data_IF_009477705637
#
_entry.id   IF_009477705637
#
_cell.length_a   1.000
_cell.length_b   1.000
_cell.length_c   1.000
_cell.angle_alpha   90.00
_cell.angle_beta   90.00
_cell.angle_gamma   90.00
#
_symmetry.space_group_name_H-M   'P 1'
#
loop_
_entity.id
_entity.type
_entity.pdbx_description
1 polymer ?
#
# COMPACT_ATOMS: atom_id res chain seq x y z
N UNK A 1 -3.58 -11.20 10.59
CA UNK A 1 -2.40 -10.82 9.65
C UNK A 1 -2.86 -10.97 8.63
N UNK A 2 -2.50 -9.81 7.48
CA UNK A 2 -2.94 -9.36 6.25
C UNK A 2 -1.14 -10.26 5.72
N UNK A 3 -2.31 -11.25 4.54
CA UNK A 3 -1.03 -12.00 3.86
C UNK A 3 -0.80 -11.30 1.94
N UNK A 4 0.52 -11.42 1.55
CA UNK A 4 0.92 -10.30 0.82
C UNK A 4 -0.11 -11.04 -0.21
N UNK A 5 -0.17 -12.09 -0.55
CA UNK A 5 -1.12 -13.21 -1.75
C UNK A 5 -2.36 -12.08 -1.99
N UNK A 6 -3.36 -11.90 -0.95
CA UNK A 6 -4.44 -11.67 -0.49
C UNK A 6 -4.66 -10.35 -0.92
N UNK A 7 -3.49 -9.32 -0.39
CA UNK A 7 -3.40 -8.33 -0.67
C UNK A 7 -3.23 -7.95 -2.21
N UNK A 8 -1.92 -8.40 -3.21
CA UNK A 8 -2.15 -8.82 -4.53
C UNK A 8 -3.04 -8.48 -5.57
N UNK A 9 -4.10 -10.41 -4.96
CA UNK A 9 -4.90 -10.25 -5.13
C UNK A 9 -5.75 -8.89 -5.50
N UNK A 10 -6.23 -8.76 -4.31
CA UNK A 10 -6.77 -7.40 -3.92
C UNK A 10 -6.73 -6.34 -5.10
N UNK A 11 -5.68 -5.87 -4.71
CA UNK A 11 -4.54 -4.95 -5.90
C UNK A 11 -5.02 -5.03 -7.54
N UNK A 12 -4.97 -6.13 -8.00
CA UNK A 12 -5.11 -6.42 -9.43
C UNK A 12 -6.45 -6.54 -9.27
N UNK A 13 -7.60 -6.57 -8.41
CA UNK A 13 -9.17 -6.49 -8.69
C UNK A 13 -9.58 -4.82 -9.12
N UNK A 14 -8.40 -3.84 -7.98
CA UNK A 14 -8.60 -2.58 -8.32
C UNK A 14 -8.22 -2.09 -9.28
N UNK A 15 -7.70 -2.70 -10.32
CA UNK A 15 -7.06 -2.36 -11.72
C UNK A 15 -8.09 -3.23 -12.82
N UNK A 16 -8.82 -4.11 -12.41
CA UNK A 16 -9.95 -4.64 -13.53
C UNK A 16 -10.70 -3.18 -14.24
N UNK A 17 -11.54 -3.57 -15.64
CA UNK A 17 -11.74 -2.51 -15.96
C UNK A 17 -13.52 -2.84 -15.47
N UNK A 18 -13.94 -3.51 -14.57
CA UNK A 18 -15.48 -3.87 -14.19
C UNK A 18 -15.60 -2.36 -12.91
N UNK A 19 -16.02 -1.47 -13.17
CA UNK A 19 -16.42 -0.57 -12.07
C UNK A 19 -16.93 -1.05 -10.44
N UNK A 20 -17.84 -2.01 -10.66
CA UNK A 20 -18.39 -2.85 -10.05
C UNK A 20 -17.44 -3.65 -9.23
N UNK A 21 -16.52 -4.85 -9.84
CA UNK A 21 -15.16 -4.67 -8.78
C UNK A 21 -14.32 -4.32 -8.30
N UNK A 22 -14.09 -3.26 -9.69
CA UNK A 22 -12.99 -1.80 -8.70
C UNK A 22 -13.61 -1.59 -7.05
N UNK A 23 -14.85 -1.09 -6.89
CA UNK A 23 -15.93 -0.57 -6.08
C UNK A 23 -15.65 -1.68 -4.75
N UNK A 24 -15.93 -2.95 -5.27
CA UNK A 24 -15.65 -3.66 -4.22
C UNK A 24 -14.29 -4.28 -3.46
N UNK A 25 -13.28 -3.85 -4.65
CA UNK A 25 -12.13 -4.70 -4.37
C UNK A 25 -11.43 -3.15 -3.32
N UNK A 26 -11.61 -2.11 -4.04
CA UNK A 26 -11.16 -1.11 -2.92
C UNK A 26 -11.97 -0.73 -1.41
N UNK A 27 -13.38 -1.54 -1.12
CA UNK A 27 -13.86 -1.57 0.03
C UNK A 27 -13.61 -2.66 0.79
N UNK A 28 -12.68 -3.90 0.25
CA UNK A 28 -12.37 -5.24 0.87
C UNK A 28 -10.89 -4.71 1.35
N UNK A 29 -10.22 -3.67 0.42
CA UNK A 29 -9.01 -2.80 0.79
C UNK A 29 -8.87 -2.21 1.72
N UNK A 30 -10.10 -1.28 1.98
CA UNK A 30 -10.04 -0.07 3.21
C UNK A 30 -10.11 -1.11 4.63
N UNK A 31 -10.68 -2.30 4.25
CA UNK A 31 -10.90 -3.37 5.52
C UNK A 31 -9.62 -4.05 5.92
N UNK A 32 -9.25 -4.39 5.30
CA UNK A 32 -7.87 -4.67 4.93
C UNK A 32 -6.99 -4.14 5.74
N UNK A 33 -6.60 -2.91 5.41
CA UNK A 33 -5.97 -1.54 5.73
C UNK A 33 -6.70 -1.19 7.54
N UNK A 34 -7.42 -1.72 7.80
CA UNK A 34 -7.74 -1.92 9.36
C UNK A 34 -7.06 -2.97 9.88
N UNK A 35 -6.24 -3.84 9.35
CA UNK A 35 -5.68 -4.75 9.83
C UNK A 35 -4.18 -4.58 10.45
N UNK A 36 -3.39 -5.27 11.67
CA UNK A 36 -1.88 -4.72 11.68
C UNK A 36 -1.04 -5.76 10.72
N UNK A 37 -0.27 -4.80 10.37
CA UNK A 37 0.96 -5.05 9.66
C UNK A 37 0.58 -5.02 8.27
N UNK A 38 -0.68 -4.67 7.57
CA UNK A 38 -0.89 -4.61 5.93
C UNK A 38 -0.04 -3.34 5.60
N UNK A 39 0.88 -2.33 6.60
CA UNK A 39 2.05 -1.27 6.09
C UNK A 39 3.54 -2.16 5.24
N UNK A 40 3.48 -2.83 6.39
CA UNK A 40 4.35 -3.76 5.93
C UNK A 40 4.41 -4.69 4.56
N UNK A 41 2.87 -5.17 4.50
CA UNK A 41 2.69 -6.04 3.12
C UNK A 41 2.71 -5.35 2.25
N UNK A 42 1.89 -4.68 2.35
CA UNK A 42 2.24 -3.15 1.20
C UNK A 42 3.28 -2.42 0.81
N UNK A 43 4.44 -2.48 1.44
CA UNK A 43 5.94 -2.53 1.42
C UNK A 43 6.44 -3.28 0.90
N UNK A 44 6.20 -4.55 0.90
CA UNK A 44 6.86 -5.90 0.32
C UNK A 44 6.37 -5.55 -1.20
N UNK A 45 5.33 -5.59 -1.10
CA UNK A 45 4.56 -5.70 -2.63
C UNK A 45 5.48 -4.31 -3.53
N UNK A 46 5.28 -3.21 -3.13
CA UNK A 46 5.94 -2.47 -3.46
C UNK A 46 7.67 -2.54 -3.85
N UNK A 47 8.26 -3.16 -2.81
CA UNK A 47 9.68 -4.06 -2.63
C UNK A 47 9.91 -4.81 -4.02
N UNK A 48 9.22 -5.49 -4.15
CA UNK A 48 9.11 -6.94 -4.92
C UNK A 48 9.12 -6.52 -6.34
N UNK A 49 10.54 -6.86 -7.51
CA UNK A 49 10.23 -6.62 -8.58
C UNK A 49 9.32 -7.81 -9.81
N UNK A 50 8.93 -8.67 -8.62
CA UNK A 50 8.27 -10.10 -9.18
C UNK A 50 6.67 -9.56 -9.67
N UNK A 51 6.01 -8.10 -8.68
CA UNK A 51 5.08 -7.93 -9.00
C UNK A 51 5.05 -6.77 -10.24
N UNK A 52 3.94 -6.62 -10.83
CA UNK A 52 3.45 -5.95 -11.63
C UNK A 52 3.45 -4.57 -11.56
N UNK A 53 3.86 -4.02 -12.58
CA UNK A 53 3.74 -2.07 -12.12
C UNK A 53 3.08 -1.40 -11.82
N UNK A 54 1.87 -2.11 -12.10
CA UNK A 54 0.49 -1.37 -11.79
C UNK A 54 0.10 -1.84 -10.66
N UNK A 55 0.00 -3.11 -9.85
CA UNK A 55 -0.02 -3.40 -8.47
C UNK A 55 1.06 -2.89 -7.79
N UNK A 56 2.17 -2.53 -8.12
CA UNK A 56 2.94 -1.86 -7.58
C UNK A 56 2.56 -0.09 -7.13
N UNK A 57 2.20 0.08 -8.25
CA UNK A 57 1.91 1.63 -7.74
C UNK A 57 0.13 1.79 -6.94
N UNK A 58 -0.93 0.54 -7.39
CA UNK A 58 -2.15 0.61 -6.53
C UNK A 58 -1.11 0.40 -4.86
N UNK A 59 -0.45 -0.47 -5.18
CA UNK A 59 0.15 -0.68 -3.59
C UNK A 59 0.90 0.77 -2.68
N UNK A 60 1.73 1.17 -3.71
CA UNK A 60 2.10 2.56 -2.98
C UNK A 60 0.94 3.91 -2.66
N UNK A 61 -0.03 3.88 -3.72
CA UNK A 61 -1.10 4.72 -3.62
C UNK A 61 -1.98 4.03 -2.14
N UNK A 62 -2.32 2.88 -2.12
CA UNK A 62 -2.75 2.47 -0.81
C UNK A 62 -1.90 2.61 0.63
N UNK A 63 -0.35 2.55 0.77
CA UNK A 63 0.09 2.67 1.95
C UNK A 63 0.43 4.19 1.90
N UNK A 64 0.25 5.28 0.96
CA UNK A 64 0.27 6.60 1.13
C UNK A 64 -1.06 7.15 2.01
N UNK A 65 -2.06 6.68 1.19
CA UNK A 65 -3.66 6.82 2.05
C UNK A 65 -3.29 6.37 3.65
N UNK A 66 -2.83 4.94 3.86
CA UNK A 66 -2.74 4.53 5.10
C UNK A 66 -2.05 5.26 5.87
N UNK A 67 -1.44 5.53 5.23
CA UNK A 67 0.14 6.25 6.48
C UNK A 67 -0.84 7.93 6.52
N UNK A 68 -0.73 8.66 5.72
CA UNK A 68 -1.56 9.98 5.94
C UNK A 68 -3.12 9.92 6.90
N UNK A 69 -3.90 8.53 6.80
CA UNK A 69 -4.89 8.55 7.89
C UNK A 69 -4.77 7.94 9.11
N UNK A 70 -3.80 7.33 9.43
CA UNK A 70 -3.42 6.20 10.79
C UNK A 70 -1.62 7.03 11.26
N UNK A 71 -1.07 8.20 10.35
CA UNK A 71 0.17 8.03 10.99
C UNK A 71 -0.04 9.50 12.74
N UNK A 72 -1.08 10.58 12.67
CA UNK A 72 -1.63 10.89 13.59
C UNK A 72 -2.11 10.49 14.60
N UNK A 73 -1.41 9.81 16.34
CA UNK A 73 -1.60 9.13 17.10
C UNK A 73 -3.63 9.88 17.50
N UNK A 74 -3.52 11.12 17.22
CA UNK A 74 -4.71 11.54 18.18
C UNK A 74 -6.15 10.97 17.13
N UNK A 75 -5.81 10.51 15.84
CA UNK A 75 -7.00 10.06 14.70
C UNK A 75 -6.44 9.31 14.10
N UNK A 76 -6.03 8.74 14.82
CA UNK A 76 -5.66 7.01 14.22
C UNK A 76 -7.42 6.08 14.14
N UNK A 77 -7.69 5.89 12.76
CA UNK A 77 -8.41 4.47 12.49
C UNK A 77 -7.51 3.53 13.13
N UNK A 78 -6.67 3.12 12.75
CA UNK A 78 -5.75 2.17 13.25
C UNK A 78 -4.35 2.03 13.74
N UNK A 79 -4.20 1.83 15.10
CA UNK A 79 -2.56 2.13 16.28
C UNK A 79 -1.74 1.44 15.08
N UNK A 80 -0.93 2.33 14.76
CA UNK A 80 0.46 1.61 14.20
C UNK A 80 0.98 1.96 15.06
N UNK A 81 1.74 0.51 15.63
CA UNK A 81 2.76 0.47 16.21
C UNK A 81 4.18 1.06 16.04
N UNK A 82 5.27 1.35 17.23
CA UNK A 82 6.09 2.28 16.99
C UNK A 82 7.02 1.44 16.18
N UNK A 83 7.25 0.58 16.60
CA UNK A 83 8.23 -0.87 15.36
C UNK A 83 7.31 -0.73 14.24
N UNK A 84 6.57 -0.76 13.62
CA UNK A 84 5.86 -1.03 12.52
C UNK A 84 6.48 0.61 11.81
N UNK A 85 5.66 2.14 12.46
CA UNK A 85 6.52 2.91 12.27
C UNK A 85 8.08 3.31 11.96
N UNK A 86 8.95 2.93 12.61
CA UNK A 86 10.24 2.67 12.59
C UNK A 86 10.72 1.57 11.24
N UNK A 87 9.94 0.59 10.99
CA UNK A 87 10.21 -0.76 9.95
C UNK A 87 9.31 -0.06 8.54
N UNK A 88 9.10 0.74 8.97
CA UNK A 88 8.12 1.91 7.34
C UNK A 88 9.27 2.58 7.20
N UNK A 89 9.64 3.56 8.10
CA UNK A 89 10.75 4.55 7.51
C UNK A 89 11.86 3.93 6.84
N UNK A 90 12.37 2.97 7.50
CA UNK A 90 13.54 1.97 6.71
C UNK A 90 13.72 0.80 5.86
N UNK A 91 12.47 0.71 5.31
CA UNK A 91 12.11 -0.31 4.06
C UNK A 91 11.98 0.98 2.81
N UNK A 92 11.06 2.24 3.69
CA UNK A 92 10.36 3.59 2.13
C UNK A 92 11.96 4.48 1.93
N UNK A 93 12.95 4.39 3.09
CA UNK A 93 14.18 4.64 2.67
C UNK A 93 15.13 3.48 1.44
N UNK A 94 14.74 2.28 1.74
CA UNK A 94 15.64 1.06 1.83
C UNK A 94 14.76 0.98 -0.33
N UNK A 95 14.01 1.43 0.07
CA UNK A 95 13.19 1.53 -1.93
C UNK A 95 13.28 2.19 -2.52
N UNK A 96 13.76 3.82 -1.64
CA UNK A 96 14.08 5.32 -2.64
C UNK A 96 15.28 4.90 -2.98
N UNK A 97 16.26 4.10 -2.09
CA UNK A 97 17.84 3.89 -2.42
C UNK A 97 17.59 2.60 -3.24
N UNK A 98 17.00 1.94 -3.23
CA UNK A 98 17.38 0.22 -4.16
C UNK A 98 16.42 0.76 -5.48
N UNK A 99 15.86 1.43 -5.92
CA UNK A 99 15.16 1.84 -7.00
C UNK A 99 15.47 3.26 -7.35
N UNK A 100 16.68 3.14 -7.87
CA UNK A 100 17.38 4.25 -8.45
C UNK A 100 16.50 4.58 -10.01
N UNK A 101 15.63 3.69 -10.49
CA UNK A 101 14.30 3.62 -11.48
C UNK A 101 12.86 3.66 -11.82
N UNK A 102 12.63 3.54 -10.85
CA UNK A 102 11.36 3.93 -10.37
C UNK A 102 11.10 5.39 -9.62
N UNK A 103 11.16 6.51 -10.92
CA UNK A 103 10.33 7.55 -10.98
C UNK A 103 8.81 7.25 -11.30
N UNK A 104 8.01 6.94 -9.83
CA UNK A 104 6.63 6.94 -9.96
C UNK A 104 6.66 8.70 -10.29
N UNK A 105 6.69 8.89 -11.79
CA UNK A 105 6.05 10.44 -12.15
C UNK A 105 5.00 10.69 -11.32
N UNK A 106 4.65 11.68 -10.37
CA UNK A 106 3.71 12.42 -9.84
C UNK A 106 2.61 12.82 -10.68
N UNK A 107 1.87 11.57 -10.89
CA UNK A 107 0.25 11.82 -11.61
C UNK A 107 -0.41 12.80 -10.92
N UNK A 108 -0.14 13.67 -10.65
CA UNK A 108 -1.26 14.74 -10.71
C UNK A 108 -1.71 15.08 -11.88
N UNK A 109 -2.89 14.37 -11.94
CA UNK A 109 -4.22 14.76 -12.77
C UNK A 109 -4.74 16.08 -12.46
N UNK A 110 -4.50 16.82 -13.86
CA UNK A 110 -5.10 17.85 -13.56
C UNK A 110 -6.11 18.30 -13.11
#
# INVERSE_FOLDING_TARGET
MAEIGQVANILNMTLESDTAKRKKAEAELKQMESLPGISIVLMQLIASEQTLPATRLAAAVALKNFVKVNWNKEHCEVEIQDEERKQLRELTLQTMFGTTGMFVSFELVP
#
